data_IF_853174921261
#
_entry.id   IF_853174921261
#
_cell.length_a   1.000
_cell.length_b   1.000
_cell.length_c   1.000
_cell.angle_alpha   90.00
_cell.angle_beta   90.00
_cell.angle_gamma   90.00
#
_symmetry.space_group_name_H-M   'P 1'
#
loop_
_entity.id
_entity.type
_entity.pdbx_description
1 polymer ?
#
# COMPACT_ATOMS: atom_id res chain seq x y z
N UNK A 1 -7.48 -61.09 -69.18
CA UNK A 1 -7.93 -60.98 -67.69
C UNK A 1 -6.76 -59.70 -66.91
N UNK A 2 -6.82 -59.03 -66.78
CA UNK A 2 -6.28 -57.48 -65.99
C UNK A 2 -6.66 -57.73 -64.61
N UNK A 3 -5.75 -58.21 -63.75
CA UNK A 3 -6.50 -57.91 -62.13
C UNK A 3 -5.96 -56.62 -61.73
N UNK A 4 -6.75 -56.09 -61.25
CA UNK A 4 -6.36 -54.42 -60.12
C UNK A 4 -6.65 -54.77 -58.88
N UNK A 5 -5.39 -54.38 -58.35
CA UNK A 5 -4.98 -54.29 -57.04
C UNK A 5 -5.52 -52.94 -56.27
N UNK A 6 -6.23 -52.90 -55.85
CA UNK A 6 -7.15 -51.85 -54.60
C UNK A 6 -6.24 -51.81 -53.38
N UNK A 7 -5.66 -50.35 -53.24
CA UNK A 7 -4.85 -50.52 -51.94
C UNK A 7 -5.94 -48.93 -51.09
N UNK A 8 -6.02 -49.73 -49.73
CA UNK A 8 -7.25 -49.60 -48.79
C UNK A 8 -6.48 -48.46 -48.15
N UNK A 9 -6.22 -47.20 -48.11
CA UNK A 9 -5.52 -46.00 -47.27
C UNK A 9 -6.36 -45.77 -46.14
N UNK A 10 -5.54 -46.58 -44.93
CA UNK A 10 -6.39 -46.23 -43.62
C UNK A 10 -5.93 -44.48 -42.89
N UNK A 11 -6.73 -43.98 -43.18
CA UNK A 11 -5.75 -42.73 -42.51
C UNK A 11 -6.49 -43.21 -40.44
N UNK A 12 -5.13 -42.99 -40.08
CA UNK A 12 -5.01 -43.27 -38.72
C UNK A 12 -5.50 -41.67 -38.61
N UNK A 13 -6.75 -40.78 -37.66
CA UNK A 13 -6.51 -40.07 -37.05
C UNK A 13 -5.66 -39.94 -35.40
N UNK A 14 -4.88 -39.29 -35.10
CA UNK A 14 -4.17 -39.09 -33.60
C UNK A 14 -4.71 -38.06 -32.91
N UNK A 15 -5.43 -38.51 -31.97
CA UNK A 15 -6.16 -37.91 -31.16
C UNK A 15 -4.89 -37.10 -30.59
N UNK A 16 -4.53 -35.64 -30.02
CA UNK A 16 -3.93 -35.00 -29.47
C UNK A 16 -4.91 -34.28 -28.38
N UNK A 17 -4.89 -35.17 -27.42
CA UNK A 17 -5.61 -34.45 -26.13
C UNK A 17 -4.92 -32.97 -25.72
N UNK A 18 -5.53 -32.26 -25.64
CA UNK A 18 -4.92 -30.80 -25.59
C UNK A 18 -5.18 -31.06 -24.13
N UNK A 19 -3.98 -31.38 -23.08
CA UNK A 19 -3.54 -31.22 -21.85
C UNK A 19 -3.75 -29.66 -21.32
N UNK A 20 -4.63 -29.29 -20.77
CA UNK A 20 -4.85 -27.96 -20.22
C UNK A 20 -4.57 -27.54 -19.14
N UNK A 21 -2.92 -27.56 -19.19
CA UNK A 21 -2.50 -26.88 -17.87
C UNK A 21 -3.14 -26.35 -16.74
N UNK A 22 -3.83 -26.58 -15.75
CA UNK A 22 -4.25 -25.77 -14.74
C UNK A 22 -3.23 -24.81 -13.78
N UNK A 23 -3.55 -23.66 -14.02
CA UNK A 23 -2.95 -22.77 -13.56
C UNK A 23 -2.55 -22.96 -11.43
N UNK A 24 -2.13 -22.51 -11.19
CA UNK A 24 -1.87 -22.33 -9.60
C UNK A 24 -0.68 -21.24 -9.40
N UNK A 25 -1.32 -20.29 -8.81
CA UNK A 25 -0.47 -18.84 -8.46
C UNK A 25 -1.01 -18.24 -6.73
N UNK A 26 -0.15 -18.03 -5.73
CA UNK A 26 -0.19 -17.75 -4.37
C UNK A 26 1.12 -16.69 -4.52
N UNK A 27 0.77 -15.19 -4.23
CA UNK A 27 1.54 -14.69 -3.62
C UNK A 27 1.84 -14.53 -1.90
N UNK A 28 2.95 -14.35 -1.63
CA UNK A 28 3.72 -14.24 -0.25
C UNK A 28 2.79 -13.05 0.84
N UNK A 29 1.46 -12.89 0.51
CA UNK A 29 1.30 -11.96 1.66
C UNK A 29 1.56 -12.45 3.20
N UNK A 30 1.48 -11.64 3.77
CA UNK A 30 1.39 -12.23 5.17
C UNK A 30 0.35 -12.23 5.86
N UNK A 31 0.14 -13.32 7.03
CA UNK A 31 -1.44 -13.42 7.52
C UNK A 31 -1.39 -12.72 9.34
N UNK A 32 -2.69 -11.58 9.45
CA UNK A 32 -2.41 -11.63 10.94
C UNK A 32 -4.35 -11.93 10.88
N UNK A 33 -4.83 -12.28 12.03
CA UNK A 33 -6.37 -12.18 12.30
C UNK A 33 -6.51 -10.41 12.80
N UNK A 34 -7.43 -10.15 12.52
CA UNK A 34 -8.19 -8.66 13.21
C UNK A 34 -7.58 -8.54 14.40
N UNK A 35 -8.18 -9.61 15.39
CA UNK A 35 -7.93 -9.59 16.80
C UNK A 35 -6.20 -10.79 17.07
N UNK A 36 -5.41 -9.51 17.07
CA UNK A 36 -3.93 -10.76 17.38
C UNK A 36 -3.99 -11.48 18.41
N UNK A 37 -4.49 -10.87 19.32
CA UNK A 37 -4.41 -11.82 20.80
C UNK A 37 -6.01 -12.28 21.30
N UNK A 38 -6.49 -12.55 20.19
CA UNK A 38 -7.59 -13.25 20.13
C UNK A 38 -8.86 -12.59 20.94
N UNK A 39 -8.94 -11.38 21.28
CA UNK A 39 -9.98 -10.62 21.91
C UNK A 39 -11.06 -9.68 21.11
N UNK A 40 -12.10 -10.47 20.69
CA UNK A 40 -12.94 -10.00 19.86
C UNK A 40 -14.14 -8.87 20.68
N UNK A 41 -13.46 -7.69 21.11
CA UNK A 41 -14.06 -6.27 21.48
C UNK A 41 -13.62 -5.66 20.70
N UNK A 42 -14.38 -4.09 20.67
CA UNK A 42 -13.58 -2.62 20.55
C UNK A 42 -12.42 -2.85 20.56
N UNK A 43 -11.30 -2.46 19.87
CA UNK A 43 -11.30 -2.12 18.37
C UNK A 43 -11.67 -3.26 17.57
N UNK A 44 -11.68 -4.25 18.21
CA UNK A 44 -10.99 -5.70 17.13
C UNK A 44 -12.00 -6.38 16.69
N UNK A 45 -13.49 -5.37 17.05
CA UNK A 45 -14.54 -6.42 16.84
C UNK A 45 -15.08 -6.27 15.26
N UNK A 46 -14.62 -5.05 14.59
CA UNK A 46 -14.12 -4.08 13.30
C UNK A 46 -13.39 -3.62 12.85
N UNK A 47 -12.23 -4.84 12.96
CA UNK A 47 -11.16 -4.59 12.36
C UNK A 47 -10.71 -5.04 11.15
N UNK A 48 -11.65 -5.52 10.71
CA UNK A 48 -11.23 -6.12 8.97
C UNK A 48 -10.54 -5.93 7.92
N UNK A 49 -11.13 -4.57 7.62
CA UNK A 49 -10.49 -3.88 6.65
C UNK A 49 -8.59 -3.36 6.69
N UNK A 50 -8.68 -2.95 7.92
CA UNK A 50 -7.25 -2.50 8.71
C UNK A 50 -6.56 -3.49 9.03
N UNK A 51 -7.18 -4.89 9.40
CA UNK A 51 -5.67 -5.70 8.93
C UNK A 51 -5.81 -6.72 7.61
N UNK A 52 -6.77 -6.32 6.73
CA UNK A 52 -6.32 -6.85 5.40
C UNK A 52 -5.47 -6.06 4.51
N UNK A 53 -5.76 -4.44 4.88
CA UNK A 53 -4.56 -3.35 4.52
C UNK A 53 -3.31 -3.45 4.81
N UNK A 54 -3.32 -4.00 6.40
CA UNK A 54 -2.00 -4.38 6.77
C UNK A 54 -1.54 -5.45 6.18
N UNK A 55 -2.01 -6.69 5.95
CA UNK A 55 -1.38 -7.29 5.06
C UNK A 55 -0.54 -7.08 3.73
N UNK A 56 -1.45 -6.45 2.93
CA UNK A 56 -0.98 -6.01 1.74
C UNK A 56 0.04 -5.20 2.04
N UNK A 57 0.14 -3.67 3.09
CA UNK A 57 1.10 -3.27 3.23
C UNK A 57 2.63 -3.33 3.73
N UNK A 58 2.51 -5.18 4.33
CA UNK A 58 3.60 -5.31 4.84
C UNK A 58 4.02 -6.67 3.17
N UNK A 59 3.04 -6.98 2.56
CA UNK A 59 3.37 -7.63 1.61
C UNK A 59 4.58 -6.54 0.63
N UNK A 60 3.85 -5.39 0.03
CA UNK A 60 4.82 -4.51 -0.64
C UNK A 60 5.77 -3.69 0.00
N UNK A 61 5.65 -3.81 1.56
CA UNK A 61 7.07 -3.77 2.10
C UNK A 61 8.59 -5.00 2.12
N UNK A 62 8.13 -6.06 1.32
CA UNK A 62 8.82 -7.51 1.14
C UNK A 62 8.75 -8.02 3.13
N UNK A 63 7.74 -7.72 3.68
CA UNK A 63 8.15 -8.14 5.39
C UNK A 63 8.96 -9.94 5.58
N UNK A 64 8.54 -10.80 4.73
CA UNK A 64 9.34 -11.53 4.36
C UNK A 64 8.90 -12.69 5.54
N UNK A 65 7.74 -12.95 6.24
CA UNK A 65 7.51 -13.65 7.38
C UNK A 65 6.06 -14.03 6.84
N UNK A 66 5.26 -15.78 6.56
CA UNK A 66 4.28 -15.76 6.35
C UNK A 66 2.88 -15.56 7.54
N UNK A 67 3.62 -14.80 8.95
CA UNK A 67 2.21 -14.51 9.57
C UNK A 67 3.37 -13.03 10.25
N UNK A 68 2.47 -12.22 10.62
CA UNK A 68 2.66 -10.78 10.82
C UNK A 68 2.88 -10.97 12.56
N UNK A 69 4.08 -10.64 13.75
CA UNK A 69 4.19 -10.07 14.76
C UNK A 69 2.83 -9.98 15.28
N UNK A 70 2.67 -10.37 16.70
CA UNK A 70 0.81 -10.01 16.98
C UNK A 70 1.38 -8.26 17.74
N UNK A 71 2.54 -7.86 18.08
CA UNK A 71 2.37 -6.67 18.88
C UNK A 71 2.30 -5.49 17.83
N UNK A 72 3.01 -6.06 16.28
CA UNK A 72 3.55 -5.78 15.10
C UNK A 72 2.47 -5.12 14.78
N UNK A 73 1.24 -6.60 14.26
CA UNK A 73 0.06 -6.33 13.59
C UNK A 73 -0.90 -5.48 14.65
N UNK A 74 -1.22 -5.20 16.12
CA UNK A 74 -1.53 -4.54 17.17
C UNK A 74 -1.22 -2.96 16.70
N UNK A 75 -0.05 -2.51 16.85
CA UNK A 75 0.45 -1.57 16.31
C UNK A 75 0.19 -1.03 15.17
N UNK A 76 0.19 -1.43 14.28
CA UNK A 76 -0.76 -0.87 12.78
C UNK A 76 -1.67 -0.99 12.73
N UNK A 77 -2.60 -2.06 13.08
CA UNK A 77 -4.27 -1.63 12.98
C UNK A 77 -5.00 -0.66 13.96
N UNK A 78 -4.12 -0.55 14.99
CA UNK A 78 -4.64 0.68 15.69
C UNK A 78 -4.04 1.81 15.30
N UNK A 79 -2.79 2.19 14.41
CA UNK A 79 -2.70 3.36 13.22
C UNK A 79 -3.48 4.18 12.20
N UNK A 80 -4.17 2.82 11.62
CA UNK A 80 -5.02 2.75 10.85
C UNK A 80 -6.01 3.17 10.74
N UNK A 81 -6.84 2.69 12.53
CA UNK A 81 -7.52 2.80 13.16
C UNK A 81 -7.82 3.91 13.21
N UNK A 82 -6.82 5.06 13.27
CA UNK A 82 -6.40 6.49 14.02
C UNK A 82 -6.99 7.02 12.88
N UNK A 83 -6.32 6.40 11.86
CA UNK A 83 -6.41 7.25 10.33
C UNK A 83 -7.71 7.55 10.12
N UNK A 84 -8.44 6.27 10.44
CA UNK A 84 -9.79 6.60 9.72
C UNK A 84 -10.90 7.26 11.00
N UNK A 85 -10.52 7.13 12.05
CA UNK A 85 -11.35 8.02 12.85
C UNK A 85 -11.50 9.57 12.97
N UNK A 86 -9.90 9.90 11.95
CA UNK A 86 -9.71 11.00 12.13
C UNK A 86 -9.95 11.86 10.76
N UNK A 87 -10.22 11.05 9.87
CA UNK A 87 -10.58 11.64 8.27
C UNK A 87 -12.05 10.77 8.08
N UNK A 88 -12.33 10.05 8.02
CA UNK A 88 -14.16 9.30 7.96
C UNK A 88 -14.98 9.26 8.52
N UNK A 89 -14.60 9.52 10.04
CA UNK A 89 -15.08 9.79 11.76
C UNK A 89 -14.99 8.79 12.30
N UNK A 90 -15.79 8.42 13.49
CA UNK A 90 -15.48 7.47 14.28
C UNK A 90 -16.42 6.01 13.79
N UNK A 91 -15.24 5.02 13.79
CA UNK A 91 -15.42 3.56 14.35
C UNK A 91 -17.07 3.27 12.83
N UNK A 92 -17.06 3.65 12.10
CA UNK A 92 -17.72 2.58 11.11
C UNK A 92 -17.17 1.70 9.84
N UNK A 93 -17.74 0.79 9.71
CA UNK A 93 -17.08 -0.38 8.35
C UNK A 93 -17.34 0.79 7.00
N UNK A 94 -15.85 0.28 6.26
CA UNK A 94 -15.65 1.48 5.63
C UNK A 94 -15.97 0.42 4.36
N UNK A 95 -16.40 1.34 3.21
CA UNK A 95 -16.85 0.49 1.77
C UNK A 95 -15.83 0.66 0.84
N UNK A 96 -15.99 0.21 0.19
CA UNK A 96 -14.67 -0.31 -1.03
C UNK A 96 -14.01 1.39 -1.47
N UNK A 97 -14.81 2.46 -1.49
CA UNK A 97 -14.22 4.23 -1.69
C UNK A 97 -13.69 4.35 -0.79
N UNK A 98 -14.01 4.41 0.44
CA UNK A 98 -13.24 4.49 1.95
C UNK A 98 -12.20 4.47 2.29
N UNK A 99 -11.90 2.50 1.73
CA UNK A 99 -10.69 2.44 2.03
C UNK A 99 -9.80 2.40 0.12
N UNK A 100 -10.36 2.76 -0.25
CA UNK A 100 -9.31 3.21 -1.49
C UNK A 100 -9.01 4.50 -1.10
N UNK A 101 -9.88 5.35 -0.35
CA UNK A 101 -9.72 6.70 -0.23
C UNK A 101 -8.39 7.07 0.92
N UNK A 102 -8.70 5.79 1.94
CA UNK A 102 -7.26 6.01 2.80
C UNK A 102 -6.01 5.09 2.38
N UNK A 103 -6.12 4.59 1.68
CA UNK A 103 -4.48 3.74 0.96
C UNK A 103 -4.41 5.16 0.24
N UNK A 104 -5.07 5.65 -0.36
CA UNK A 104 -3.78 6.43 -1.75
C UNK A 104 -3.84 7.61 -0.82
N UNK A 105 -4.73 8.02 0.30
CA UNK A 105 -3.78 9.23 0.72
C UNK A 105 -2.69 8.97 1.81
N UNK A 106 -2.58 7.74 2.62
CA UNK A 106 -1.33 7.38 3.72
C UNK A 106 -0.79 6.31 3.58
N UNK A 107 -1.23 5.96 2.70
CA UNK A 107 0.05 4.66 2.79
C UNK A 107 0.70 4.37 1.49
N UNK A 108 1.89 4.02 1.36
CA UNK A 108 2.95 4.00 0.01
C UNK A 108 2.39 3.43 -0.93
N UNK A 109 1.69 2.71 -1.36
CA UNK A 109 0.77 2.10 -2.66
C UNK A 109 -0.69 2.76 -2.53
N UNK A 110 -1.28 2.16 -3.91
CA UNK A 110 -2.66 2.60 -4.62
C UNK A 110 -3.44 1.24 -4.49
N UNK A 111 -4.91 1.82 -4.23
CA UNK A 111 -6.08 1.07 -4.71
C UNK A 111 -6.76 1.67 -5.35
N UNK A 112 -7.89 0.92 -6.31
CA UNK A 112 -8.68 1.24 -7.27
C UNK A 112 -10.34 0.43 -7.11
N UNK A 113 -11.19 0.69 -6.84
CA UNK A 113 -12.30 0.16 -6.91
C UNK A 113 -12.71 -0.38 -8.26
N UNK A 114 -12.95 -1.35 -8.41
CA UNK A 114 -13.86 -1.75 -9.45
C UNK A 114 -15.03 -2.79 -9.35
N UNK A 115 -15.63 -2.34 -9.75
CA UNK A 115 -17.13 -2.97 -10.05
C UNK A 115 -17.09 -4.22 -11.35
N UNK A 116 -18.38 -4.80 -10.38
CA UNK A 116 -18.53 -6.00 -11.16
C UNK A 116 -17.25 -6.64 -12.10
N UNK A 117 -16.38 -6.48 -11.14
CA UNK A 117 -15.39 -7.58 -11.46
C UNK A 117 -14.98 -8.77 -12.15
N UNK A 118 -14.88 -9.25 -13.32
CA UNK A 118 -14.95 -10.72 -13.86
C UNK A 118 -13.89 -11.46 -12.83
N UNK A 119 -14.28 -13.06 -12.79
CA UNK A 119 -13.38 -14.03 -12.69
C UNK A 119 -11.84 -13.98 -13.14
N UNK A 120 -12.07 -13.60 -14.35
CA UNK A 120 -10.44 -13.70 -15.03
C UNK A 120 -9.88 -11.87 -14.81
N UNK A 121 -10.66 -11.14 -14.57
CA UNK A 121 -9.71 -9.60 -13.98
C UNK A 121 -9.13 -10.01 -12.46
N UNK A 122 -10.27 -11.00 -11.83
CA UNK A 122 -9.62 -11.44 -10.04
C UNK A 122 -8.30 -12.07 -10.12
N UNK A 123 -8.12 -12.72 -11.42
CA UNK A 123 -7.12 -14.17 -11.49
C UNK A 123 -6.17 -12.73 -12.12
N UNK A 124 -6.09 -12.20 -12.83
CA UNK A 124 -4.76 -11.20 -13.64
C UNK A 124 -4.40 -10.54 -12.01
N UNK A 125 -5.11 -9.77 -11.43
CA UNK A 125 -4.09 -8.52 -10.41
C UNK A 125 -3.85 -10.12 -9.70
N UNK A 126 -3.50 -11.26 -9.08
CA UNK A 126 -2.51 -11.89 -8.60
C UNK A 126 -1.79 -12.57 -9.90
N UNK A 127 -2.01 -12.72 -11.11
CA UNK A 127 -0.80 -12.99 -12.06
C UNK A 127 0.34 -12.01 -12.25
N UNK A 128 -0.38 -10.30 -12.00
CA UNK A 128 0.81 -9.75 -12.46
C UNK A 128 0.86 -9.15 -10.45
N UNK A 129 1.28 -9.91 -9.24
CA UNK A 129 1.63 -9.74 -8.31
C UNK A 129 0.98 -9.21 -7.24
N UNK A 130 -0.45 -8.39 -7.56
CA UNK A 130 -0.85 -7.62 -7.00
C UNK A 130 -2.33 -8.33 -6.18
N UNK A 131 -1.96 -8.58 -5.07
CA UNK A 131 -3.14 -8.90 -3.99
C UNK A 131 -3.75 -7.93 -3.69
N UNK A 132 -5.22 -7.97 -3.21
CA UNK A 132 -6.91 -7.38 -3.62
C UNK A 132 -7.35 -7.65 -2.31
N UNK A 133 -8.33 -6.87 -1.88
CA UNK A 133 -8.98 -7.04 -0.72
C UNK A 133 -10.39 -6.75 -1.36
N UNK A 134 -11.33 -7.57 -0.62
CA UNK A 134 -12.10 -8.27 -1.47
C UNK A 134 -13.61 -8.10 -0.20
N UNK A 135 -14.40 -6.90 -0.13
CA UNK A 135 -15.82 -6.87 0.64
C UNK A 135 -16.58 -7.89 -0.02
N UNK A 136 -17.35 -8.34 1.38
CA UNK A 136 -18.03 -9.30 1.10
C UNK A 136 -18.98 -9.40 2.08
N UNK A 137 -20.48 -9.61 1.48
CA UNK A 137 -21.57 -9.83 2.46
C UNK A 137 -20.95 -11.38 3.09
N UNK A 138 -20.95 -11.20 4.86
CA UNK A 138 -20.43 -12.60 5.14
C UNK A 138 -21.55 -13.68 5.74
N UNK A 139 -22.62 -13.63 5.21
CA UNK A 139 -23.32 -15.05 5.27
C UNK A 139 -23.20 -15.56 3.81
N UNK A 140 -23.03 -15.07 3.03
CA UNK A 140 -22.55 -15.92 1.92
C UNK A 140 -20.99 -16.71 1.91
N UNK A 141 -20.53 -16.15 2.48
CA UNK A 141 -19.24 -16.75 3.03
C UNK A 141 -19.29 -18.66 3.25
N UNK A 142 -19.86 -18.40 4.11
CA UNK A 142 -20.22 -19.84 4.88
C UNK A 142 -18.73 -20.36 5.54
N UNK A 143 -18.27 -19.63 6.36
CA UNK A 143 -17.40 -20.16 6.86
C UNK A 143 -17.61 -21.00 8.36
N UNK A 144 -16.89 -22.30 8.26
CA UNK A 144 -17.37 -23.01 9.68
C UNK A 144 -16.52 -22.31 10.86
N UNK A 145 -15.29 -21.40 10.62
CA UNK A 145 -14.70 -20.78 12.10
C UNK A 145 -15.21 -19.42 12.29
N UNK A 146 -16.41 -19.17 12.02
CA UNK A 146 -17.28 -17.73 12.85
C UNK A 146 -18.42 -17.88 12.05
N UNK A 147 -19.62 -17.45 12.98
CA UNK A 147 -20.59 -17.55 13.01
C UNK A 147 -21.19 -16.38 11.41
N UNK A 148 -20.93 -16.77 10.10
CA UNK A 148 -20.69 -16.04 8.88
C UNK A 148 -22.37 -15.52 8.90
N UNK A 149 -23.76 -16.60 9.30
CA UNK A 149 -24.80 -15.96 9.40
C UNK A 149 -25.58 -14.67 10.65
N UNK A 150 -24.32 -14.08 11.11
CA UNK A 150 -24.89 -13.09 11.77
C UNK A 150 -23.22 -12.20 11.62
N UNK A 151 -22.43 -12.39 10.44
CA UNK A 151 -21.38 -10.93 10.35
C UNK A 151 -22.13 -10.46 8.65
N UNK A 152 -22.70 -9.21 8.98
CA UNK A 152 -23.21 -8.88 7.38
C UNK A 152 -22.21 -8.47 6.68
N UNK A 153 -21.30 -8.24 7.33
CA UNK A 153 -19.78 -7.68 6.28
C UNK A 153 -18.64 -8.13 6.49
N UNK A 154 -17.67 -8.47 5.69
CA UNK A 154 -16.58 -8.66 6.41
C UNK A 154 -15.29 -8.14 5.24
N UNK A 155 -14.36 -8.17 5.35
CA UNK A 155 -13.47 -8.21 3.96
C UNK A 155 -12.32 -8.64 4.17
N UNK A 156 -11.15 -9.35 3.39
CA UNK A 156 -10.07 -10.27 3.62
C UNK A 156 -9.31 -9.90 2.34
N UNK A 157 -8.19 -10.36 2.21
CA UNK A 157 -7.08 -10.47 1.32
C UNK A 157 -7.11 -11.36 0.69
N UNK A 158 -7.35 -11.38 -1.01
CA UNK A 158 -7.46 -12.67 -2.02
C UNK A 158 -5.97 -12.66 -2.53
N UNK A 159 -4.90 -13.48 -2.42
CA UNK A 159 -3.40 -13.73 -2.61
C UNK A 159 -3.58 -14.80 -3.44
N UNK A 160 -4.26 -15.58 -3.90
CA UNK A 160 -3.84 -16.77 -4.72
C UNK A 160 -5.00 -17.33 -5.35
N UNK A 161 -4.96 -17.99 -6.18
CA UNK A 161 -6.33 -19.19 -6.87
C UNK A 161 -5.71 -20.68 -7.25
N UNK A 162 -6.35 -21.43 -7.64
CA UNK A 162 -5.99 -22.73 -7.81
C UNK A 162 -7.20 -23.02 -8.67
N UNK A 163 -7.09 -23.20 -10.72
CA UNK A 163 -7.89 -23.63 -11.47
C UNK A 163 -8.11 -25.11 -11.09
N UNK A 164 -7.33 -25.79 -10.59
CA UNK A 164 -7.57 -27.42 -10.20
C UNK A 164 -8.38 -27.56 -9.68
N UNK A 165 -8.83 -26.95 -8.62
CA UNK A 165 -9.90 -26.73 -7.45
C UNK A 165 -10.84 -25.92 -7.53
N UNK A 166 -10.72 -24.93 -8.53
CA UNK A 166 -11.58 -23.97 -8.81
C UNK A 166 -11.77 -23.17 -7.45
N UNK A 167 -10.74 -22.59 -6.92
CA UNK A 167 -10.95 -21.74 -5.29
C UNK A 167 -9.79 -21.09 -5.41
N UNK A 168 -10.40 -19.82 -5.18
CA UNK A 168 -9.37 -18.28 -4.69
C UNK A 168 -8.85 -18.66 -2.97
N UNK A 169 -7.25 -18.40 -2.96
CA UNK A 169 -6.71 -18.44 -1.63
C UNK A 169 -6.40 -17.49 -1.42
N UNK A 170 -6.67 -17.07 0.30
CA UNK A 170 -6.91 -15.68 0.83
C UNK A 170 -6.50 -15.71 2.16
N UNK A 171 -6.52 -14.50 2.91
CA UNK A 171 -5.51 -14.28 4.20
C UNK A 171 -7.15 -13.51 5.25
N UNK A 172 -7.58 -14.64 5.35
CA UNK A 172 -9.11 -13.86 6.10
C UNK A 172 -9.18 -13.59 7.97
N UNK A 173 -9.22 -12.10 7.88
CA UNK A 173 -8.62 -11.66 9.48
C UNK A 173 -10.12 -12.33 9.99
N UNK A 174 -10.82 -12.59 10.11
CA UNK A 174 -12.32 -12.72 10.78
C UNK A 174 -11.94 -14.16 11.49
N UNK A 175 -10.93 -14.92 11.63
CA UNK A 175 -10.60 -15.82 12.44
C UNK A 175 -9.30 -16.28 12.40
N UNK A 176 -8.79 -17.07 13.66
CA UNK A 176 -7.36 -17.23 14.02
C UNK A 176 -7.10 -18.47 12.77
N UNK A 177 -7.78 -18.99 11.81
CA UNK A 177 -7.91 -19.98 11.12
C UNK A 177 -7.22 -19.32 9.21
N UNK A 178 -7.62 -18.30 9.37
CA UNK A 178 -7.70 -17.23 8.02
C UNK A 178 -6.41 -17.43 7.03
N UNK A 179 -5.51 -18.29 7.92
CA UNK A 179 -3.94 -18.57 6.75
C UNK A 179 -4.44 -19.14 5.96
N UNK A 180 -3.93 -18.60 4.73
CA UNK A 180 -4.12 -19.42 3.26
C UNK A 180 -5.41 -19.73 2.85
N UNK A 181 -6.42 -19.73 4.11
CA UNK A 181 -7.94 -19.78 3.59
C UNK A 181 -8.46 -20.25 2.25
N UNK A 182 -9.41 -21.13 2.05
CA UNK A 182 -9.76 -20.93 0.52
C UNK A 182 -11.39 -21.23 0.72
N UNK A 183 -11.67 -20.49 -0.40
CA UNK A 183 -13.11 -20.24 -0.93
C UNK A 183 -13.22 -20.54 -2.55
N UNK A 184 -14.08 -21.21 -2.51
CA UNK A 184 -14.58 -21.27 -4.36
C UNK A 184 -14.62 -20.16 -4.97
N UNK A 185 -14.47 -20.61 -6.38
CA UNK A 185 -15.15 -19.52 -6.85
C UNK A 185 -16.24 -18.62 -7.18
N UNK A 186 -17.56 -19.75 -6.99
CA UNK A 186 -19.20 -19.18 -6.76
C UNK A 186 -19.35 -18.70 -5.64
N UNK A 187 -18.23 -18.89 -4.39
CA UNK A 187 -18.31 -18.42 -3.13
C UNK A 187 -18.03 -17.11 -3.54
N UNK A 188 -16.80 -16.57 -3.53
CA UNK A 188 -16.42 -15.54 -3.73
C UNK A 188 -17.06 -14.59 -4.83
N UNK A 189 -17.33 -14.97 -6.13
CA UNK A 189 -18.04 -14.31 -6.52
C UNK A 189 -19.70 -14.58 -6.33
N UNK A 190 -20.72 -14.92 -5.67
CA UNK A 190 -21.68 -14.47 -4.87
C UNK A 190 -21.28 -13.50 -3.78
N UNK A 191 -20.44 -13.91 -2.73
CA UNK A 191 -20.38 -12.74 -1.35
C UNK A 191 -20.14 -11.57 -1.82
N UNK A 192 -19.62 -11.26 -3.08
CA UNK A 192 -18.45 -10.27 -3.45
C UNK A 192 -19.56 -9.02 -3.21
N UNK A 193 -19.25 -8.14 -2.20
CA UNK A 193 -20.34 -7.13 -2.26
C UNK A 193 -20.13 -6.04 -1.27
N UNK A 194 -19.97 -4.49 -1.59
CA UNK A 194 -19.90 -3.66 -1.32
C UNK A 194 -20.67 -3.11 0.22
N UNK A 195 -19.87 -3.24 1.12
CA UNK A 195 -20.40 -2.62 2.44
C UNK A 195 -22.23 -1.15 2.19
N UNK A 196 -22.91 -1.92 2.87
CA UNK A 196 -23.99 -1.00 2.91
C UNK A 196 -24.50 -0.86 4.35
N UNK A 197 -24.71 -0.14 5.32
CA UNK A 197 -25.67 0.32 6.41
C UNK A 197 -26.80 -0.27 6.56
N UNK A 198 -27.24 -0.68 7.57
CA UNK A 198 -28.23 -1.12 8.53
C UNK A 198 -28.34 -2.92 7.96
N UNK A 199 -27.19 -3.72 7.52
CA UNK A 199 -27.39 -4.50 8.06
C UNK A 199 -27.90 -5.25 6.11
N UNK A 200 -27.36 -4.85 4.90
CA UNK A 200 -27.94 -4.53 3.73
C UNK A 200 -26.76 -4.96 3.26
N UNK A 201 -25.62 -5.39 3.13
CA UNK A 201 -24.57 -5.32 2.47
C UNK A 201 -24.67 -6.33 1.01
N UNK A 202 -25.49 -7.58 1.38
CA UNK A 202 -26.09 -8.36 0.28
C UNK A 202 -26.64 -7.67 -1.15
N UNK A 203 -27.15 -6.26 -0.55
CA UNK A 203 -27.26 -5.30 -2.07
C UNK A 203 -26.71 -4.25 -2.57
N UNK A 204 -25.62 -4.02 -1.72
CA UNK A 204 -24.26 -3.87 -2.25
C UNK A 204 -23.82 -3.66 -3.68
N UNK A 205 -23.08 -3.19 -4.49
CA UNK A 205 -23.10 -3.15 -5.89
C UNK A 205 -22.02 -4.62 -5.83
N UNK A 206 -21.20 -5.56 -6.80
CA UNK A 206 -20.27 -6.45 -6.11
C UNK A 206 -19.14 -5.32 -6.69
N UNK A 207 -18.07 -5.57 -5.72
CA UNK A 207 -16.99 -4.60 -6.09
C UNK A 207 -15.32 -5.50 -5.26
N UNK A 208 -14.42 -5.03 -6.06
CA UNK A 208 -13.64 -5.41 -5.67
C UNK A 208 -12.00 -4.31 -5.66
N UNK A 209 -11.56 -4.44 -4.67
CA UNK A 209 -10.08 -3.28 -4.28
C UNK A 209 -9.02 -3.68 -4.89
N UNK A 210 -8.85 -3.41 -5.66
CA UNK A 210 -7.43 -3.79 -6.61
C UNK A 210 -6.49 -2.82 -6.11
N UNK A 211 -5.22 -3.49 -5.76
CA UNK A 211 -4.00 -2.89 -5.31
C UNK A 211 -2.90 -2.71 -6.60
N UNK A 212 -2.37 -1.49 -6.07
CA UNK A 212 -0.25 -1.32 -6.80
C UNK A 212 0.38 -1.30 -5.72
N UNK A 213 1.96 -1.31 -6.50
CA UNK A 213 2.68 -1.01 -5.27
C UNK A 213 3.41 0.81 -5.93
N UNK A 214 2.72 0.90 -6.88
CA UNK A 214 3.25 2.10 -7.25
C UNK A 214 2.29 3.46 -6.72
N UNK A 215 2.18 4.70 -6.95
CA UNK A 215 1.68 5.84 -6.55
C UNK A 215 1.34 6.53 -7.37
N UNK A 216 0.91 5.79 -8.55
CA UNK A 216 1.08 6.80 -10.30
C UNK A 216 -0.15 8.05 -10.05
N UNK A 217 -1.06 7.90 -9.57
CA UNK A 217 -2.35 8.59 -9.55
C UNK A 217 -2.97 9.70 -8.15
N UNK A 218 -2.15 9.00 -7.25
CA UNK A 218 -2.30 9.90 -5.71
C UNK A 218 -0.98 10.34 -5.23
N UNK A 219 0.24 10.15 -6.44
CA UNK A 219 1.42 10.97 -5.66
C UNK A 219 1.09 12.65 -5.37
N UNK A 220 0.05 12.89 -6.12
CA UNK A 220 0.10 14.78 -5.50
C UNK A 220 -0.90 14.87 -4.97
N UNK A 221 -1.51 13.75 -4.02
CA UNK A 221 -2.53 13.83 -2.35
C UNK A 221 -1.48 14.59 -1.23
N UNK A 222 -2.32 15.14 -0.99
CA UNK A 222 -1.70 15.97 0.37
C UNK A 222 -2.60 15.15 1.56
N UNK A 223 -2.33 14.40 2.36
CA UNK A 223 -3.47 13.83 2.92
C UNK A 223 -3.71 14.51 4.33
N UNK A 224 -2.70 14.92 5.01
CA UNK A 224 -2.77 15.53 6.46
C UNK A 224 -2.60 16.48 6.22
N UNK A 225 -2.55 17.37 4.86
CA UNK A 225 -2.77 18.58 4.86
C UNK A 225 -1.77 19.89 4.96
N UNK A 226 -0.14 19.35 5.48
CA UNK A 226 0.62 19.93 6.07
C UNK A 226 1.68 21.16 4.56
N UNK A 227 1.08 20.80 3.75
CA UNK A 227 1.93 21.31 1.92
C UNK A 227 2.41 20.44 1.62
N UNK A 228 3.21 19.13 1.73
CA UNK A 228 3.81 18.33 1.35
C UNK A 228 2.71 17.52 0.42
N UNK A 229 2.76 17.11 -0.74
CA UNK A 229 2.42 16.19 -1.26
C UNK A 229 3.13 14.35 -0.86
N UNK A 230 2.26 13.39 -1.20
CA UNK A 230 2.85 12.18 -0.97
C UNK A 230 4.47 11.84 -1.29
N UNK A 231 4.21 12.18 -2.96
CA UNK A 231 5.78 11.80 -3.70
C UNK A 231 7.07 12.71 -2.68
N UNK A 232 6.50 14.32 -2.43
CA UNK A 232 7.82 14.64 -1.51
C UNK A 232 7.59 14.11 0.02
N UNK A 233 6.44 13.62 0.61
CA UNK A 233 6.82 12.97 2.01
C UNK A 233 7.55 11.88 1.88
N UNK A 234 7.26 10.71 0.76
CA UNK A 234 8.04 9.47 0.40
C UNK A 234 9.82 9.81 0.53
N UNK A 235 9.91 10.83 -0.83
CA UNK A 235 11.00 11.53 -0.75
C UNK A 235 11.57 11.85 0.12
N UNK A 236 11.13 12.38 1.80
CA UNK A 236 11.65 13.42 2.40
C UNK A 236 11.58 12.42 3.96
N UNK A 237 11.19 11.53 3.96
CA UNK A 237 10.89 10.10 4.76
C UNK A 237 9.67 10.39 5.65
N UNK A 238 8.76 11.14 5.58
CA UNK A 238 7.89 12.06 6.05
C UNK A 238 6.71 10.76 6.33
N UNK A 239 6.13 11.21 7.56
CA UNK A 239 4.46 10.55 7.74
C UNK A 239 3.46 10.77 6.44
N UNK A 240 2.78 10.27 5.65
CA UNK A 240 1.46 10.34 4.93
C UNK A 240 0.38 10.55 5.70
N UNK A 241 0.38 10.56 7.06
CA UNK A 241 -0.79 11.12 8.22
C UNK A 241 -0.84 11.86 9.20
N UNK A 242 0.60 12.44 9.70
CA UNK A 242 0.83 13.21 10.63
C UNK A 242 1.76 14.18 10.39
N UNK A 243 1.21 15.55 10.50
CA UNK A 243 1.93 16.66 9.59
C UNK A 243 3.15 17.60 10.57
N UNK A 244 3.64 16.61 11.55
CA UNK A 244 4.82 16.71 12.01
C UNK A 244 5.19 15.43 12.66
N UNK A 245 6.09 15.01 11.40
CA UNK A 245 6.66 13.60 11.42
C UNK A 245 7.47 13.23 12.79
N UNK A 246 8.50 14.49 13.31
CA UNK A 246 9.42 13.97 14.35
C UNK A 246 8.68 14.44 16.14
N UNK A 247 7.58 15.24 15.62
CA UNK A 247 7.00 16.33 16.61
C UNK A 247 7.21 16.87 17.04
N UNK A 248 8.53 17.71 16.58
CA UNK A 248 9.29 18.90 17.71
C UNK A 248 8.09 20.44 17.84
N UNK A 249 6.75 20.00 16.59
CA UNK A 249 6.09 21.28 16.91
C UNK A 249 6.12 22.44 15.19
N UNK A 250 6.72 21.95 14.48
CA UNK A 250 6.94 22.20 13.05
C UNK A 250 6.02 21.41 12.19
N UNK A 251 5.31 21.50 11.45
CA UNK A 251 5.10 20.90 10.18
C UNK A 251 5.66 20.55 8.86
N UNK A 252 5.87 19.15 8.62
CA UNK A 252 6.98 18.24 7.68
C UNK A 252 7.24 19.76 6.42
N UNK A 253 5.86 19.79 5.64
CA UNK A 253 6.25 21.16 4.67
C UNK A 253 6.38 22.76 5.32
N UNK A 254 6.51 22.58 6.21
CA UNK A 254 6.97 24.10 6.88
C UNK A 254 8.64 23.71 6.80
N UNK A 255 8.98 22.53 7.25
CA UNK A 255 10.51 22.29 7.37
C UNK A 255 10.92 22.36 5.90
N UNK A 256 10.55 21.54 5.52
CA UNK A 256 10.99 21.25 4.01
C UNK A 256 10.74 22.70 3.25
N UNK A 257 9.96 23.35 3.53
CA UNK A 257 10.04 25.14 2.71
C UNK A 257 11.09 25.91 3.25
N UNK A 258 11.41 25.54 4.13
CA UNK A 258 12.81 27.03 4.94
C UNK A 258 13.99 25.58 5.32
N UNK A 259 14.31 24.87 4.48
CA UNK A 259 15.34 23.99 4.42
C UNK A 259 15.75 22.87 5.36
N UNK A 260 14.52 22.39 6.55
CA UNK A 260 14.72 21.66 7.80
C UNK A 260 14.17 20.05 7.10
N UNK A 261 14.95 18.97 8.18
CA UNK A 261 14.30 17.85 7.90
C UNK A 261 13.44 17.22 8.75
N UNK A 262 12.37 17.25 8.24
CA UNK A 262 11.01 16.97 8.59
C UNK A 262 11.14 15.34 9.77
N UNK A 263 12.06 14.58 9.46
CA UNK A 263 12.34 13.18 10.55
C UNK A 263 12.69 13.61 11.62
N UNK A 264 13.56 14.63 12.25
CA UNK A 264 14.70 14.78 12.96
C UNK A 264 14.32 16.62 13.86
N UNK A 265 13.92 16.12 14.89
CA UNK A 265 13.14 17.09 15.93
C UNK A 265 14.76 18.01 16.74
N UNK A 266 15.94 18.20 15.60
CA UNK A 266 16.98 19.00 15.90
C UNK A 266 16.81 19.86 14.79
N UNK A 267 16.95 20.86 14.55
CA UNK A 267 17.31 21.92 13.44
C UNK A 267 18.35 21.68 12.33
N UNK A 268 18.21 20.46 12.07
CA UNK A 268 19.06 19.50 10.94
C UNK A 268 18.43 20.20 9.51
N UNK A 269 19.34 20.44 8.37
CA UNK A 269 19.14 20.85 7.28
C UNK A 269 19.22 19.78 6.31
N UNK A 270 17.91 19.48 5.52
CA UNK A 270 18.00 18.24 4.52
C UNK A 270 20.22 18.80 3.73
N UNK A 271 19.82 17.10 3.28
CA UNK A 271 21.12 16.98 2.00
C UNK A 271 20.64 17.02 0.82
N UNK A 272 21.41 17.79 -0.27
CA UNK A 272 21.25 17.87 -1.66
C UNK A 272 20.67 19.18 -1.74
N UNK A 273 20.38 20.22 -0.47
CA UNK A 273 19.66 21.21 -0.56
C UNK A 273 21.07 22.66 -0.75
N UNK A 274 20.76 23.71 -1.17
CA UNK A 274 21.57 25.02 -1.49
C UNK A 274 21.43 25.85 -0.19
N UNK A 275 22.20 26.11 1.10
CA UNK A 275 21.81 27.30 1.70
C UNK A 275 22.71 28.41 1.62
N UNK A 276 21.95 29.83 2.34
CA UNK A 276 23.27 30.57 3.14
C UNK A 276 22.29 31.17 4.11
N UNK A 277 23.47 32.08 4.67
CA UNK A 277 22.76 32.86 5.69
C UNK A 277 22.44 34.68 5.35
N UNK A 278 21.48 34.84 6.37
CA UNK A 278 20.86 36.62 5.57
C UNK A 278 22.03 37.31 5.04
N UNK A 279 22.76 37.64 6.27
CA UNK A 279 23.97 38.36 6.12
C UNK A 279 25.46 38.04 5.67
N UNK A 280 25.22 36.95 4.60
CA UNK A 280 26.71 36.19 4.30
C UNK A 280 26.44 35.21 2.59
N UNK A 281 26.89 36.26 1.70
CA UNK A 281 27.10 36.15 0.60
C UNK A 281 27.46 34.79 -0.21
N UNK A 282 28.01 34.01 0.84
CA UNK A 282 28.61 32.24 0.50
C UNK A 282 27.27 31.33 0.60
N UNK A 283 27.21 30.50 -0.44
CA UNK A 283 26.18 29.42 -0.56
C UNK A 283 27.15 28.14 -0.37
N UNK A 284 26.25 27.46 0.50
CA UNK A 284 26.96 25.82 0.50
C UNK A 284 25.68 24.79 -0.08
N UNK A 285 26.37 23.89 -0.06
CA UNK A 285 25.72 22.50 -0.52
C UNK A 285 25.55 21.69 0.59
N UNK A 286 24.32 21.65 1.28
CA UNK A 286 24.35 20.64 2.44
C UNK A 286 24.60 19.12 1.63
N UNK A 287 25.59 18.45 2.63
CA UNK A 287 25.81 17.17 1.78
C UNK A 287 26.85 15.72 2.57
N UNK A 288 25.88 14.74 3.51
CA UNK A 288 26.17 14.16 4.49
C UNK A 288 26.29 14.71 5.66
N UNK A 289 25.28 15.43 5.78
CA UNK A 289 24.90 16.38 7.02
C UNK A 289 26.24 17.45 7.43
N UNK A 290 27.25 17.46 6.27
CA UNK A 290 28.01 18.78 6.32
C UNK A 290 28.02 19.85 5.03
N UNK A 291 28.08 20.87 5.78
CA UNK A 291 27.95 21.82 4.67
C UNK A 291 29.24 21.94 3.74
N UNK A 292 29.34 22.36 2.34
CA UNK A 292 30.23 22.38 1.20
C UNK A 292 30.30 23.62 0.88
N UNK A 293 31.44 24.49 0.96
CA UNK A 293 31.18 25.79 0.34
C UNK A 293 31.23 25.92 -1.31
N UNK A 294 30.40 26.22 -1.62
CA UNK A 294 30.91 26.59 -3.35
C UNK A 294 31.56 28.11 -3.09
N UNK A 295 32.57 27.82 -4.04
CA UNK A 295 33.55 28.73 -3.89
C UNK A 295 33.53 29.90 -4.77
N UNK A 296 32.80 29.83 -6.47
CA UNK A 296 32.42 30.86 -6.85
C UNK A 296 31.38 30.66 -7.54
N UNK A 297 30.69 31.64 -8.18
CA UNK A 297 29.70 31.48 -8.88
C UNK A 297 29.75 31.12 -10.32
N UNK A 298 30.69 30.57 -10.64
CA UNK A 298 31.23 29.65 -11.69
C UNK A 298 30.95 28.57 -11.85
N UNK A 299 31.09 27.87 -10.31
CA UNK A 299 31.26 26.45 -9.96
C UNK A 299 29.80 26.75 -9.96
N UNK A 300 29.26 27.26 -9.14
CA UNK A 300 28.03 27.28 -8.98
C UNK A 300 26.65 26.97 -10.40
N UNK A 301 27.44 27.87 -11.58
CA UNK A 301 26.38 27.84 -12.82
C UNK A 301 27.03 26.56 -13.32
N UNK A 302 28.20 25.99 -13.37
CA UNK A 302 28.65 25.15 -14.33
C UNK A 302 28.33 23.73 -13.56
N UNK A 303 27.50 23.91 -12.26
CA UNK A 303 26.70 22.48 -11.78
C UNK A 303 24.96 22.48 -12.09
N UNK A 304 24.81 23.44 -12.39
CA UNK A 304 23.80 23.86 -12.88
C UNK A 304 22.46 24.15 -12.01
N UNK A 305 23.19 24.40 -10.75
CA UNK A 305 22.49 25.25 -9.72
C UNK A 305 21.69 26.16 -10.13
N UNK A 306 20.68 26.81 -9.94
CA UNK A 306 19.28 27.97 -9.86
C UNK A 306 20.14 28.99 -8.46
N UNK A 307 20.23 30.20 -8.73
CA UNK A 307 20.05 30.84 -7.60
C UNK A 307 18.56 31.23 -6.58
N UNK A 308 17.48 30.50 -7.95
CA UNK A 308 16.19 30.50 -6.67
C UNK A 308 15.85 29.20 -6.01
N UNK A 309 17.13 28.70 -5.91
CA UNK A 309 16.92 26.72 -4.98
C UNK A 309 17.53 27.19 -3.95
N UNK A 310 18.27 28.88 -3.48
CA UNK A 310 18.62 28.65 -2.07
C UNK A 310 18.12 28.77 -1.18
N UNK A 311 17.94 28.22 -0.41
CA UNK A 311 17.31 28.52 1.44
C UNK A 311 18.16 29.37 2.13
N UNK A 312 17.27 30.78 2.49
CA UNK A 312 17.75 31.01 4.04
C UNK A 312 17.90 30.45 5.18
N UNK A 313 19.00 30.36 5.66
CA UNK A 313 18.79 29.70 6.93
C UNK A 313 19.31 30.21 8.39
N UNK A 314 19.02 29.87 9.41
CA UNK A 314 19.32 30.42 10.61
C UNK A 314 20.83 30.66 10.67
N UNK A 315 21.36 31.66 10.97
CA UNK A 315 23.22 31.72 11.20
C UNK A 315 23.42 30.70 12.39
N UNK A 316 22.78 30.70 13.38
CA UNK A 316 23.51 29.60 13.98
C UNK A 316 23.70 28.37 13.79
N UNK A 317 22.55 28.25 13.43
CA UNK A 317 22.68 26.46 13.12
C UNK A 317 24.07 26.32 11.50
N UNK A 318 23.79 26.98 10.71
CA UNK A 318 24.20 26.74 9.37
C UNK A 318 26.43 27.33 9.78
N UNK A 319 26.30 28.80 10.66
CA UNK A 319 27.86 28.89 11.08
C UNK A 319 28.57 28.04 12.07
N UNK A 320 27.76 27.54 13.05
CA UNK A 320 28.05 27.19 14.52
C UNK A 320 28.12 25.68 14.86
N UNK A 321 26.60 25.15 14.12
CA UNK A 321 25.89 23.72 14.16
C UNK A 321 26.62 22.81 13.53
N UNK A 322 26.63 23.10 11.93
CA UNK A 322 27.13 22.21 10.99
C UNK A 322 28.67 22.58 10.70
N UNK A 323 29.38 21.36 10.67
CA UNK A 323 30.64 21.35 10.21
C UNK A 323 31.16 21.63 8.99
N UNK A 324 32.09 21.65 8.51
CA UNK A 324 32.44 22.01 6.78
C UNK A 324 33.03 20.82 6.01
N UNK A 325 32.16 20.88 5.16
CA UNK A 325 32.74 19.40 5.03
C UNK A 325 33.94 20.02 3.53
N UNK A 326 34.71 19.10 2.42
CA UNK A 326 35.11 19.54 1.45
C UNK A 326 34.48 20.78 0.55
N UNK A 327 35.08 21.84 0.18
CA UNK A 327 34.62 22.99 -0.38
C UNK A 327 34.59 22.37 -2.23
N UNK A 328 33.57 22.67 -2.89
CA UNK A 328 32.93 22.84 -4.20
C UNK A 328 33.77 23.47 -4.56
N UNK A 329 35.02 22.83 -6.09
CA UNK A 329 35.73 24.06 -6.77
C UNK A 329 35.63 23.77 -7.87
N UNK A 330 35.22 22.65 -8.50
CA UNK A 330 34.68 22.50 -9.95
C UNK A 330 33.52 22.06 -10.62
#
# INVERSE_FOLDING_TARGET
>A
MKKYLYFTITLLFSFFTLQTVSAKIELSVPFTSQAPYGKWIPPWDNACEEASTLMIDLYYQNYGASTIDKEIATSKINRLIDIENNYLGLNIDNNAEQMAYIINNFLFWEAFVVEDPTLEQLKHEIDIGHPFILPVAGPDLHNPYYDSDNVDYHAFVVKGYDDKTQEFIVQDPGTSHGLDFRYSYDTIMTAMHDFLPKNQTYKGNKVAVFTTPTISDSKNLDGDKDGLNKEQELKYGSTLFFTDSDGDGYSDGNEVANGYSPTKATRTLLDGILVKTPNNPKVYLMENGTKRWIISEKVFLNNGWNWSDIKIVNSSILDKEIISGINISE
#
